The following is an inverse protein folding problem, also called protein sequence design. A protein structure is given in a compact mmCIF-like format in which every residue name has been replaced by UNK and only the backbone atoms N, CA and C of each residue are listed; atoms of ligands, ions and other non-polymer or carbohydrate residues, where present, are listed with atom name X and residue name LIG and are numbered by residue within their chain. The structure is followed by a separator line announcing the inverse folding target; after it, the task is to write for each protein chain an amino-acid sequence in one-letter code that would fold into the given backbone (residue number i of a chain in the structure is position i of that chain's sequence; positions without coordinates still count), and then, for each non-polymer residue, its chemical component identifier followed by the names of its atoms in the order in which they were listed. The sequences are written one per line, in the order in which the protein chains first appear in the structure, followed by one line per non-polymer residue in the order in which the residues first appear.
data_IF_904906531622
#
_entry.id   IF_904906531622
#
_cell.length_a   1.000
_cell.length_b   1.000
_cell.length_c   1.000
_cell.angle_alpha   90.00
_cell.angle_beta   90.00
_cell.angle_gamma   90.00
#
_symmetry.space_group_name_H-M   'P 1'
#
loop_
_entity.id
_entity.type
_entity.pdbx_description
1 polymer ?
#
# COMPACT_ATOMS: atom_id res chain seq x y z
N UNK A 1 9.56 -19.76 -5.98
CA UNK A 1 8.87 -19.57 -4.99
C UNK A 1 8.47 -18.84 -5.60
N UNK A 2 6.97 -18.28 -4.97
CA UNK A 2 5.79 -17.30 -5.97
C UNK A 2 6.07 -16.00 -5.72
N UNK A 3 7.18 -15.51 -4.84
CA UNK A 3 7.53 -14.22 -5.38
C UNK A 3 7.91 -14.22 -6.62
N UNK A 4 8.31 -14.74 -7.91
CA UNK A 4 9.21 -14.61 -8.81
C UNK A 4 7.59 -14.07 -9.96
N UNK A 5 6.53 -14.56 -9.23
CA UNK A 5 5.06 -13.88 -10.64
C UNK A 5 4.49 -12.84 -9.79
N UNK A 6 4.96 -12.14 -8.50
CA UNK A 6 4.25 -11.18 -8.05
C UNK A 6 4.09 -10.12 -8.69
N UNK A 7 4.88 -9.21 -9.71
CA UNK A 7 4.88 -8.50 -11.03
C UNK A 7 4.03 -8.82 -11.48
N UNK A 8 3.68 -9.56 -12.11
CA UNK A 8 2.67 -10.54 -12.83
C UNK A 8 1.62 -10.20 -12.35
N UNK A 9 1.60 -10.68 -11.15
CA UNK A 9 -0.18 -10.31 -10.18
C UNK A 9 -0.71 -8.91 -9.96
N UNK A 10 0.42 -8.03 -10.19
CA UNK A 10 -0.17 -6.83 -10.58
C UNK A 10 -0.54 -6.29 -11.87
N UNK A 11 -0.04 -6.65 -12.61
CA UNK A 11 -0.80 -6.90 -14.33
C UNK A 11 -1.93 -7.40 -14.82
N UNK A 12 -2.47 -8.68 -13.61
CA UNK A 12 -3.40 -9.39 -13.66
C UNK A 12 -4.53 -9.26 -12.94
N UNK A 13 -3.97 -8.23 -11.95
CA UNK A 13 -5.52 -7.49 -10.87
C UNK A 13 -5.72 -6.40 -11.37
N UNK A 14 -4.81 -5.39 -12.85
CA UNK A 14 -5.42 -4.69 -12.99
C UNK A 14 -6.47 -4.61 -14.17
N UNK A 15 -5.65 -5.88 -14.92
CA UNK A 15 -6.83 -6.40 -15.83
C UNK A 15 -7.88 -6.97 -15.47
N UNK A 16 -8.23 -7.71 -14.50
CA UNK A 16 -9.12 -8.26 -13.83
C UNK A 16 -9.94 -7.28 -13.62
N UNK A 17 -9.76 -6.17 -12.95
CA UNK A 17 -10.44 -4.92 -12.08
C UNK A 17 -11.28 -4.31 -13.27
N UNK A 18 -10.19 -3.53 -14.32
CA UNK A 18 -10.93 -3.18 -15.24
C UNK A 18 -11.73 -3.69 -16.04
N UNK A 19 -11.70 -4.83 -16.67
CA UNK A 19 -12.81 -5.52 -17.40
C UNK A 19 -13.99 -5.79 -16.57
N UNK A 20 -13.64 -6.30 -15.35
CA UNK A 20 -15.13 -6.23 -14.42
C UNK A 20 -15.59 -5.12 -14.16
N UNK A 21 -15.06 -3.75 -13.89
CA UNK A 21 -15.74 -2.45 -13.49
C UNK A 21 -16.10 -1.80 -14.87
N UNK A 22 -15.68 -2.26 -15.90
CA UNK A 22 -16.41 -2.03 -17.11
C UNK A 22 -17.49 -2.36 -17.34
N UNK A 23 -17.54 -3.98 -17.50
CA UNK A 23 -18.82 -4.71 -17.08
C UNK A 23 -19.68 -4.69 -16.41
N UNK A 24 -19.46 -3.99 -15.09
CA UNK A 24 -20.66 -3.78 -14.17
C UNK A 24 -21.55 -2.65 -14.22
N UNK A 25 -21.08 -1.37 -14.78
CA UNK A 25 -21.36 -0.29 -15.29
C UNK A 25 -21.96 0.52 -13.51
N UNK A 26 -21.15 0.13 -12.48
CA UNK A 26 -21.45 0.80 -11.40
C UNK A 26 -20.79 1.99 -11.30
N UNK A 27 -21.18 3.09 -10.57
CA UNK A 27 -21.20 4.55 -10.14
C UNK A 27 -20.52 5.03 -9.62
N UNK A 28 -19.58 4.00 -8.80
CA UNK A 28 -18.66 4.25 -7.93
C UNK A 28 -18.58 3.12 -6.93
N UNK A 29 -16.96 3.21 -6.55
CA UNK A 29 -16.55 1.68 -6.13
C UNK A 29 -15.36 2.08 -5.04
N UNK A 30 -15.86 1.24 -3.96
CA UNK A 30 -14.64 0.98 -2.73
C UNK A 30 -14.13 -0.45 -3.12
N UNK A 31 -12.75 0.05 -2.83
CA UNK A 31 -11.65 -1.40 -3.17
C UNK A 31 -11.16 -1.69 -1.97
N UNK A 32 -11.56 -2.61 -1.30
CA UNK A 32 -10.39 -3.08 -0.12
C UNK A 32 -9.24 -4.16 -0.14
N UNK A 33 -8.31 -3.45 -0.11
CA UNK A 33 -6.43 -4.62 -0.85
C UNK A 33 -5.71 -4.66 0.35
N UNK A 34 -5.38 -6.01 0.05
CA UNK A 34 -4.57 -6.64 0.60
C UNK A 34 -2.73 -6.79 0.34
N UNK A 35 -1.66 -7.19 0.21
CA UNK A 35 -0.43 -7.57 0.11
C UNK A 35 0.21 -6.26 -0.24
N UNK A 36 1.19 -6.74 -1.86
CA UNK A 36 2.03 -5.70 -2.13
C UNK A 36 1.52 -5.07 -3.27
N UNK A 37 1.29 -6.00 -4.61
CA UNK A 37 0.79 -6.22 -5.44
C UNK A 37 -0.09 -5.69 -5.75
N UNK A 38 -1.68 -6.49 -5.28
CA UNK A 38 -3.04 -5.94 -5.66
C UNK A 38 -3.05 -4.47 -5.45
N UNK A 39 -2.50 -3.62 -4.37
CA UNK A 39 -2.75 -2.35 -3.77
C UNK A 39 -2.52 -1.38 -5.30
N UNK A 40 -1.63 -1.66 -5.43
CA UNK A 40 -0.77 -1.18 -6.81
C UNK A 40 -1.61 -1.30 -8.33
N UNK A 41 -2.16 -2.84 -8.65
CA UNK A 41 -3.23 -2.90 -9.62
C UNK A 41 -4.46 -2.34 -9.89
N UNK A 42 -4.78 -2.20 -8.28
CA UNK A 42 -6.37 -1.77 -7.60
C UNK A 42 -6.21 -0.06 -8.35
N UNK A 43 -5.38 0.14 -7.76
CA UNK A 43 -4.94 1.86 -8.18
C UNK A 43 -4.78 1.87 -9.48
N UNK A 44 -4.05 1.01 -10.17
CA UNK A 44 -3.91 1.37 -11.49
C UNK A 44 -4.96 1.14 -12.50
N UNK A 45 -6.08 0.27 -12.06
CA UNK A 45 -7.49 -0.20 -12.52
C UNK A 45 -8.45 1.04 -12.40
N UNK A 46 -8.49 1.35 -10.84
CA UNK A 46 -9.47 2.68 -10.40
C UNK A 46 -9.04 3.97 -11.26
N UNK A 47 -7.75 4.58 -11.88
CA UNK A 47 -7.65 5.22 -12.55
C UNK A 47 -7.52 5.25 -13.63
N UNK A 48 -7.52 3.95 -14.48
CA UNK A 48 -7.82 3.68 -16.12
C UNK A 48 -9.57 3.91 -16.10
N UNK A 49 -10.27 3.35 -15.19
CA UNK A 49 -11.97 3.44 -15.26
C UNK A 49 -12.27 4.52 -15.02
N UNK A 50 -11.46 5.78 -14.44
CA UNK A 50 -11.71 7.01 -14.02
C UNK A 50 -13.18 7.35 -13.33
N UNK A 51 -13.68 6.85 -12.95
CA UNK A 51 -15.44 6.39 -12.11
C UNK A 51 -14.71 6.52 -10.73
N UNK A 52 -15.82 7.40 -9.96
CA UNK A 52 -15.37 7.94 -8.31
C UNK A 52 -15.36 6.76 -7.62
N UNK A 53 -14.13 6.51 -7.03
CA UNK A 53 -13.78 5.35 -6.35
C UNK A 53 -12.63 5.57 -5.10
N UNK A 54 -12.85 5.11 -3.75
CA UNK A 54 -12.17 4.83 -2.29
C UNK A 54 -11.33 3.60 -2.70
N UNK A 55 -10.17 3.64 -2.53
CA UNK A 55 -9.67 2.64 -1.52
C UNK A 55 -9.13 2.64 -0.51
N UNK A 56 -9.39 1.40 0.41
CA UNK A 56 -8.94 0.81 2.05
C UNK A 56 -8.01 -0.22 2.26
N UNK A 57 -7.13 -0.29 2.94
CA UNK A 57 -5.99 -1.33 3.09
C UNK A 57 -7.35 -2.21 4.40
N UNK A 58 -6.55 -3.48 4.30
CA UNK A 58 -7.07 -4.46 5.42
C UNK A 58 -6.68 -4.50 6.29
N UNK A 59 -5.58 -3.61 6.52
CA UNK A 59 -4.26 -3.40 7.59
C UNK A 59 -3.56 -4.55 8.18
N UNK A 60 -2.82 -3.77 8.24
CA UNK A 60 -1.02 -4.56 8.83
C UNK A 60 -1.27 -5.76 10.03
N UNK A 61 -1.19 -6.76 10.18
CA UNK A 61 -1.11 -7.28 11.19
C UNK A 61 -0.39 -7.07 12.57
N UNK A 62 -0.67 -7.34 13.29
CA UNK A 62 0.36 -7.25 14.60
C UNK A 62 1.39 -8.42 15.34
N UNK A 63 2.56 -7.03 15.43
CA UNK A 63 3.33 -8.77 16.01
C UNK A 63 2.84 -9.14 17.18
N UNK A 64 3.43 -10.23 17.33
CA UNK A 64 3.22 -11.26 18.37
C UNK A 64 4.02 -11.08 19.08
N UNK A 65 4.23 -12.37 20.46
CA UNK A 65 5.41 -12.13 21.30
C UNK A 65 5.65 -13.70 21.56
N UNK A 66 6.90 -13.51 22.03
CA UNK A 66 7.61 -15.04 22.44
C UNK A 66 7.01 -15.41 23.93
N UNK A 67 6.50 -16.58 24.34
CA UNK A 67 6.38 -17.65 25.61
C UNK A 67 7.01 -17.00 26.57
N UNK A 68 8.52 -16.78 26.34
CA UNK A 68 10.21 -16.85 26.86
C UNK A 68 10.78 -15.57 26.57
N UNK A 69 9.81 -14.31 26.08
CA UNK A 69 10.56 -12.86 25.80
C UNK A 69 9.42 -11.58 25.98
N UNK A 70 9.17 -10.52 26.31
CA UNK A 70 8.53 -9.50 26.09
C UNK A 70 8.43 -8.95 24.80
N UNK A 71 9.55 -9.64 24.09
CA UNK A 71 9.84 -8.85 22.67
C UNK A 71 8.93 -9.04 22.10
N UNK A 72 8.75 -8.10 20.68
CA UNK A 72 7.64 -8.20 19.80
C UNK A 72 8.39 -8.81 18.85
N UNK A 73 7.42 -9.89 18.34
CA UNK A 73 7.99 -10.64 17.07
C UNK A 73 7.11 -10.48 16.02
N UNK A 74 7.82 -9.97 15.10
CA UNK A 74 7.38 -9.54 13.67
C UNK A 74 7.49 -10.73 12.42
N UNK A 75 7.56 -10.35 11.39
CA UNK A 75 7.56 -11.03 9.99
C UNK A 75 9.14 -11.41 10.35
N UNK A 76 10.07 -10.24 10.42
CA UNK A 76 11.55 -9.96 10.24
C UNK A 76 11.68 -10.48 11.25
N UNK A 77 11.58 -11.23 12.36
CA UNK A 77 11.90 -11.97 13.16
C UNK A 77 11.70 -13.59 12.62
N UNK A 78 11.07 -13.91 12.22
CA UNK A 78 10.51 -14.94 11.76
C UNK A 78 11.15 -15.11 10.60
N UNK A 79 11.73 -14.00 9.43
CA UNK A 79 13.52 -14.54 8.95
C UNK A 79 14.34 -14.05 9.45
N UNK A 80 14.70 -13.66 10.38
CA UNK A 80 16.28 -13.80 11.11
C UNK A 80 16.79 -15.44 11.74
N UNK A 81 15.14 -16.01 11.88
CA UNK A 81 15.62 -17.25 12.82
C UNK A 81 15.12 -18.69 11.77
N UNK A 82 15.12 -18.22 10.07
CA UNK A 82 15.12 -18.91 9.11
C UNK A 82 16.67 -19.74 8.76
N UNK A 83 16.55 -21.02 9.13
CA UNK A 83 18.27 -21.71 8.94
C UNK A 83 19.26 -21.56 10.26
N UNK A 84 18.75 -20.94 11.58
CA UNK A 84 19.06 -21.09 12.90
C UNK A 84 18.77 -22.97 13.22
N UNK A 85 20.25 -23.45 13.80
CA UNK A 85 21.10 -24.33 14.11
C UNK A 85 19.84 -25.11 14.75
N UNK A 86 19.29 -24.45 15.46
CA UNK A 86 17.86 -25.15 16.50
C UNK A 86 16.57 -24.98 15.91
N UNK A 87 16.15 -26.16 15.80
CA UNK A 87 15.09 -26.49 15.36
C UNK A 87 13.26 -26.10 16.09
N UNK A 88 13.76 -26.20 17.35
CA UNK A 88 12.30 -25.76 18.21
C UNK A 88 12.65 -24.23 18.79
N UNK A 89 13.94 -23.53 18.81
CA UNK A 89 13.65 -22.09 18.64
C UNK A 89 13.20 -21.60 17.26
N UNK A 90 13.77 -21.87 16.23
CA UNK A 90 13.14 -21.58 14.98
C UNK A 90 11.85 -21.79 14.77
N UNK A 91 11.09 -22.80 15.66
CA UNK A 91 9.39 -22.96 15.35
C UNK A 91 8.68 -22.61 16.20
N UNK A 92 9.48 -22.10 17.75
CA UNK A 92 8.72 -21.10 18.67
C UNK A 92 8.35 -19.42 17.75
N UNK A 93 9.94 -19.17 17.31
CA UNK A 93 10.11 -17.40 16.93
C UNK A 93 8.72 -17.31 15.81
N UNK A 94 9.18 -18.63 14.73
CA UNK A 94 7.79 -18.45 13.61
C UNK A 94 6.23 -18.71 13.97
N UNK A 95 6.17 -19.51 14.67
CA UNK A 95 4.99 -19.63 15.38
C UNK A 95 4.34 -18.71 15.72
N UNK A 96 5.22 -17.80 16.29
CA UNK A 96 4.17 -16.49 17.27
C UNK A 96 4.66 -15.12 16.98
N UNK A 97 5.12 -14.84 15.68
CA UNK A 97 5.78 -13.85 14.87
C UNK A 97 4.76 -13.03 14.49
N UNK A 98 3.81 -13.38 14.10
CA UNK A 98 2.44 -13.05 13.50
C UNK A 98 1.15 -14.01 13.00
N UNK A 99 0.58 -13.69 14.92
CA UNK A 99 -0.75 -14.66 15.14
C UNK A 99 -2.23 -14.29 14.99
N UNK A 100 -2.24 -13.30 14.48
CA UNK A 100 -3.92 -12.35 14.06
C UNK A 100 -3.74 -12.76 12.35
N UNK A 101 -4.70 -11.66 11.95
CA UNK A 101 -5.17 -11.57 10.58
C UNK A 101 -4.13 -9.89 10.40
N UNK A 102 -4.65 -9.93 9.24
CA UNK A 102 -3.58 -8.67 8.06
C UNK A 102 -2.66 -8.99 7.25
N UNK A 103 -2.39 -7.78 6.28
CA UNK A 103 -1.21 -7.91 5.59
C UNK A 103 -0.27 -7.54 6.55
N UNK A 104 1.33 -7.36 5.33
CA UNK A 104 2.58 -7.52 6.34
C UNK A 104 2.77 -5.98 7.63
N UNK A 105 3.36 -6.99 8.23
CA UNK A 105 3.71 -5.49 9.39
C UNK A 105 4.21 -5.01 9.30
N UNK A 106 5.80 -5.62 8.44
CA UNK A 106 6.87 -4.53 8.19
C UNK A 106 6.66 -3.57 7.34
N UNK A 107 7.52 -2.42 7.13
CA UNK A 107 7.48 -1.46 6.23
C UNK A 107 7.84 -1.75 5.24
N UNK A 108 7.48 -2.92 4.15
CA UNK A 108 7.82 -3.51 3.32
C UNK A 108 6.38 -3.02 1.97
N UNK A 109 6.61 -3.53 0.88
CA UNK A 109 6.21 -2.91 -0.65
C UNK A 109 4.48 -2.56 -0.07
N UNK A 110 3.83 -3.67 0.85
CA UNK A 110 2.77 -3.38 1.29
C UNK A 110 2.18 -1.75 2.21
N UNK A 111 3.15 -1.60 3.38
CA UNK A 111 2.93 -0.53 3.78
C UNK A 111 3.44 0.79 3.39
N UNK A 112 4.44 0.55 2.31
CA UNK A 112 4.75 1.57 1.66
C UNK A 112 3.80 2.07 0.60
N UNK A 113 3.10 1.20 0.02
CA UNK A 113 2.25 1.49 -1.29
C UNK A 113 0.96 1.91 -0.40
N UNK A 114 0.09 1.47 1.02
CA UNK A 114 -1.01 1.70 1.27
C UNK A 114 -0.59 3.58 1.67
N UNK A 115 0.72 3.53 2.23
CA UNK A 115 0.91 5.12 2.32
C UNK A 115 0.95 5.91 0.97
N UNK A 116 1.51 5.11 0.05
CA UNK A 116 1.21 5.89 -1.41
C UNK A 116 0.37 6.49 -1.37
N UNK A 117 -1.11 5.54 -1.94
CA UNK A 117 -2.37 5.22 -1.60
C UNK A 117 -3.32 6.49 -0.96
N UNK A 118 -2.72 6.72 0.34
CA UNK A 118 -3.32 7.59 0.96
C UNK A 118 -2.77 9.06 0.63
N UNK A 119 -1.47 9.04 0.64
CA UNK A 119 -0.28 10.45 0.45
C UNK A 119 -1.22 11.16 -1.69
N UNK A 120 -1.35 10.24 -2.35
CA UNK A 120 -1.81 10.48 -3.25
C UNK A 120 -3.64 10.67 -3.54
N UNK A 121 -4.33 10.72 -2.27
CA UNK A 121 -5.24 10.74 -2.12
C UNK A 121 -6.81 10.25 -2.18
N UNK A 122 -6.33 8.69 -2.66
CA UNK A 122 -6.73 7.88 -2.94
C UNK A 122 -7.64 6.93 -1.43
N UNK A 123 -7.25 7.11 -0.53
CA UNK A 123 -7.33 6.60 1.18
C UNK A 123 -7.42 7.94 1.90
N UNK A 124 -8.20 7.82 2.55
CA UNK A 124 -8.12 8.48 3.85
C UNK A 124 -7.04 8.58 5.03
N UNK A 125 -6.13 9.30 4.98
CA UNK A 125 -5.25 8.76 5.76
C UNK A 125 -4.90 8.97 6.80
N UNK A 126 -6.23 9.14 7.71
CA UNK A 126 -6.03 8.27 9.13
C UNK A 126 -6.38 6.32 9.34
N UNK A 127 -6.66 6.43 7.78
CA UNK A 127 -7.09 4.98 7.55
C UNK A 127 -6.03 4.05 7.12
N UNK A 128 -4.57 4.87 6.63
CA UNK A 128 -3.53 4.10 6.24
C UNK A 128 -3.21 3.05 7.36
N UNK A 129 -2.67 3.45 8.85
CA UNK A 129 -1.99 3.41 9.58
C UNK A 129 -2.53 2.07 11.12
N UNK A 130 -3.79 2.31 10.40
CA UNK A 130 -4.97 0.97 11.30
C UNK A 130 -4.47 -0.16 11.20
N UNK A 131 -4.34 -1.10 11.74
CA UNK A 131 -3.76 -2.13 12.16
C UNK A 131 -5.57 -3.38 11.59
N UNK A 132 -5.00 -4.80 11.25
CA UNK A 132 -5.85 -5.08 10.57
C UNK A 132 -7.11 -5.50 11.54
N UNK A 133 -7.06 -5.30 12.98
CA UNK A 133 -7.82 -5.76 14.13
C UNK A 133 -8.28 -4.76 14.94
N UNK A 134 -8.20 -3.32 14.09
CA UNK A 134 -8.58 -2.31 14.56
C UNK A 134 -10.28 -2.05 14.52
N UNK A 135 -11.13 -1.64 15.63
CA UNK A 135 -12.19 -1.90 15.39
C UNK A 135 -13.24 -0.74 14.57
N UNK A 136 -12.64 0.43 14.72
CA UNK A 136 -12.92 1.09 14.16
C UNK A 136 -12.90 0.80 12.05
N UNK A 137 -12.16 -0.19 11.93
CA UNK A 137 -12.93 -0.89 10.77
C UNK A 137 -13.95 -1.53 10.34
N UNK A 138 -14.64 -2.35 11.31
CA UNK A 138 -15.70 -2.24 11.38
C UNK A 138 -16.77 -1.44 11.91
N UNK A 139 -16.67 -0.77 12.66
CA UNK A 139 -17.52 0.18 13.29
C UNK A 139 -17.57 1.89 12.80
N UNK A 140 -16.64 2.03 11.98
CA UNK A 140 -17.08 3.47 11.70
C UNK A 140 -15.88 3.56 10.57
N UNK A 141 -15.19 3.57 9.91
CA UNK A 141 -14.49 3.06 8.38
C UNK A 141 -15.94 2.74 7.71
N UNK A 142 -16.38 1.81 7.51
CA UNK A 142 -17.42 1.57 6.36
C UNK A 142 -18.16 2.71 5.99
N UNK A 143 -19.11 3.62 7.02
CA UNK A 143 -19.82 4.99 6.87
C UNK A 143 -19.12 5.71 6.18
N UNK A 144 -17.73 6.22 6.36
CA UNK A 144 -17.15 7.48 6.17
C UNK A 144 -16.57 7.09 5.11
N UNK A 145 -16.37 5.67 4.30
CA UNK A 145 -16.11 5.69 3.19
C UNK A 145 -17.17 5.75 2.48
N UNK A 146 -18.32 5.28 2.83
CA UNK A 146 -19.36 5.38 2.04
C UNK A 146 -20.04 7.16 1.76
N UNK A 147 -19.47 7.96 2.30
CA UNK A 147 -20.11 9.11 2.79
C UNK A 147 -18.53 10.19 1.79
N UNK A 148 -17.31 9.68 1.91
CA UNK A 148 -16.40 9.90 1.07
C UNK A 148 -16.81 10.22 -0.50
N UNK A 149 -17.19 8.54 -0.83
CA UNK A 149 -17.52 8.04 -2.18
C UNK A 149 -19.00 9.08 -2.76
N UNK A 150 -20.02 8.95 -1.65
CA UNK A 150 -21.05 9.91 -2.36
C UNK A 150 -20.35 11.48 -2.41
N UNK A 151 -19.33 12.03 -1.74
CA UNK A 151 -19.38 13.38 -1.79
C UNK A 151 -18.64 13.64 -3.07
N UNK A 152 -17.79 12.58 -3.66
CA UNK A 152 -17.15 12.44 -4.78
C UNK A 152 -17.85 12.39 -5.67
N UNK A 153 -18.81 11.80 -5.54
CA UNK A 153 -19.91 11.46 -6.77
C UNK A 153 -20.87 12.98 -7.21
N UNK A 154 -20.77 13.40 -5.78
CA UNK A 154 -21.99 14.50 -5.93
C UNK A 154 -21.09 15.60 -6.28
N UNK A 155 -19.83 15.63 -6.27
CA UNK A 155 -18.85 16.98 -6.80
C UNK A 155 -18.35 16.63 -8.38
N UNK A 156 -19.08 15.59 -8.93
CA UNK A 156 -18.63 14.85 -9.95
C UNK A 156 -16.76 15.04 -9.96
N UNK A 157 -15.94 14.20 -8.67
CA UNK A 157 -14.53 13.92 -8.63
C UNK A 157 -14.48 12.54 -9.23
N UNK A 158 -13.32 12.05 -10.02
CA UNK A 158 -12.82 11.44 -10.25
C UNK A 158 -11.50 11.34 -9.91
N UNK A 159 -11.04 9.92 -9.94
CA UNK A 159 -9.41 9.44 -9.64
C UNK A 159 -8.32 10.36 -10.51
N UNK A 160 -8.62 10.62 -11.56
CA UNK A 160 -7.60 11.31 -12.04
C UNK A 160 -7.65 12.87 -11.62
N UNK A 161 -8.67 13.23 -11.37
CA UNK A 161 -8.79 15.09 -10.94
C UNK A 161 -8.17 14.87 -9.58
N UNK A 162 -7.96 13.63 -8.47
CA UNK A 162 -7.48 13.99 -7.26
C UNK A 162 -5.22 13.66 -7.86
N UNK A 163 -5.50 11.94 -8.52
CA UNK A 163 -4.22 11.59 -8.76
C UNK A 163 -3.39 12.61 -10.02
N UNK A 164 -2.88 13.50 -9.25
CA UNK A 164 -2.25 14.47 -9.90
C UNK A 164 -0.38 14.81 -9.94
N UNK A 165 0.14 14.89 -10.85
CA UNK A 165 1.98 14.83 -10.85
C UNK A 165 2.19 15.31 -9.32
N UNK A 166 2.13 16.22 -8.80
CA UNK A 166 2.31 16.81 -7.92
C UNK A 166 1.60 15.60 -6.38
N UNK A 167 1.05 15.12 -6.10
CA UNK A 167 0.40 14.23 -5.45
C UNK A 167 1.21 12.79 -5.78
N UNK A 168 1.35 11.97 -6.93
CA UNK A 168 2.87 11.16 -6.67
C UNK A 168 3.98 11.89 -6.66
N UNK A 169 4.34 12.82 -7.24
CA UNK A 169 5.45 13.21 -6.83
C UNK A 169 5.66 13.00 -4.85
N UNK A 170 5.21 13.56 -4.48
CA UNK A 170 4.65 14.00 -2.66
C UNK A 170 4.86 12.73 -2.08
N UNK A 171 3.84 11.64 -2.95
CA UNK A 171 3.95 10.24 -2.42
C UNK A 171 5.16 9.77 -2.45
N UNK A 172 5.81 9.66 -3.74
CA UNK A 172 7.09 9.08 -3.72
C UNK A 172 8.47 9.89 -2.89
N UNK A 173 8.25 10.90 -2.55
CA UNK A 173 9.15 11.85 -1.37
C UNK A 173 8.74 11.06 0.62
N UNK A 174 7.41 10.53 0.70
CA UNK A 174 6.88 10.77 1.58
C UNK A 174 7.85 9.14 1.62
N UNK A 175 7.42 8.03 0.71
CA UNK A 175 7.97 6.60 0.65
C UNK A 175 9.84 6.60 0.88
N UNK A 176 10.12 7.98 0.43
CA UNK A 176 11.65 7.90 1.01
C UNK A 176 12.06 8.69 2.66
N UNK A 177 10.71 9.05 3.14
CA UNK A 177 11.02 9.78 4.70
C UNK A 177 10.83 8.61 4.94
N UNK A 178 9.92 7.70 5.13
CA UNK A 178 9.38 6.88 5.83
C UNK A 178 10.13 5.57 6.01
N UNK A 179 11.66 5.90 4.68
CA UNK A 179 12.09 4.18 5.02
C UNK A 179 11.80 3.05 3.81
N UNK A 180 10.87 3.38 2.99
CA UNK A 180 9.38 2.26 2.51
C UNK A 180 10.37 1.65 1.06
N UNK A 181 9.73 0.72 0.43
CA UNK A 181 10.34 -0.30 0.03
C UNK A 181 10.78 0.54 -1.38
N UNK A 182 12.05 -0.32 -1.53
CA UNK A 182 12.65 0.42 -3.08
C UNK A 182 11.92 -0.06 -4.55
N UNK A 183 10.28 -0.89 -4.15
CA UNK A 183 9.57 -1.14 -4.81
C UNK A 183 8.49 0.00 -5.49
N UNK A 184 8.75 1.31 -4.53
CA UNK A 184 8.16 2.31 -5.42
C UNK A 184 8.72 2.57 -6.50
N UNK A 185 10.18 2.43 -6.83
CA UNK A 185 10.56 2.87 -8.54
C UNK A 185 9.67 2.05 -9.37
N UNK A 186 8.91 0.74 -9.35
CA UNK A 186 8.74 0.12 -10.45
C UNK A 186 7.55 0.34 -10.34
N UNK A 187 7.07 0.76 -9.38
CA UNK A 187 5.14 0.77 -8.67
C UNK A 187 4.65 2.80 -9.35
N UNK A 188 5.45 3.78 -8.91
CA UNK A 188 4.95 4.81 -8.81
C UNK A 188 4.97 5.31 -10.78
N UNK A 189 5.84 4.47 -11.44
CA UNK A 189 5.90 4.81 -13.37
C UNK A 189 4.53 3.95 -13.56
N UNK A 190 3.74 2.99 -12.82
CA UNK A 190 2.99 2.36 -13.61
C UNK A 190 1.71 3.28 -12.97
N UNK A 191 1.72 3.72 -11.70
CA UNK A 191 0.36 4.26 -11.23
C UNK A 191 0.42 5.56 -11.89
N UNK A 192 1.41 6.23 -12.34
CA UNK A 192 1.75 7.60 -13.23
C UNK A 192 1.34 7.57 -14.42
N UNK A 193 1.46 6.33 -15.15
CA UNK A 193 1.04 5.99 -16.25
C UNK A 193 -1.02 5.95 -16.26
N UNK A 194 -1.24 5.22 -15.71
CA UNK A 194 -2.71 5.16 -15.19
C UNK A 194 -3.35 6.29 -15.19
N UNK A 195 -2.54 7.34 -14.48
CA UNK A 195 -3.18 8.38 -14.13
C UNK A 195 -2.96 9.48 -15.74
N UNK A 196 -2.36 9.28 -16.48
CA UNK A 196 -2.35 9.88 -17.81
C UNK A 196 -1.03 10.85 -18.16
N UNK A 197 0.03 10.14 -17.10
CA UNK A 197 1.62 10.46 -17.43
C UNK A 197 2.33 9.82 -17.89
N UNK A 198 2.56 9.17 -19.21
CA UNK A 198 3.00 8.18 -20.19
C UNK A 198 4.93 7.96 -19.63
N UNK A 199 5.73 9.33 -19.38
CA UNK A 199 6.89 9.26 -18.98
C UNK A 199 7.20 9.95 -17.41
N UNK A 200 7.24 8.88 -16.82
CA UNK A 200 7.25 9.20 -15.40
C UNK A 200 8.65 9.76 -15.01
N UNK A 201 9.66 9.50 -14.78
CA UNK A 201 10.92 9.97 -15.38
C UNK A 201 11.53 11.44 -16.11
N UNK A 202 10.38 11.87 -17.02
CA UNK A 202 10.31 13.15 -17.69
C UNK A 202 9.05 14.08 -17.52
N UNK A 203 8.34 13.46 -16.49
CA UNK A 203 6.89 14.42 -16.53
C UNK A 203 6.73 14.74 -15.01
N UNK A 204 7.05 13.54 -14.44
CA UNK A 204 6.89 13.67 -12.71
C UNK A 204 8.12 14.17 -11.93
N UNK A 205 9.23 13.00 -12.02
CA UNK A 205 10.36 13.43 -11.08
C UNK A 205 11.56 12.51 -12.05
N UNK A 206 12.73 13.51 -12.72
CA UNK A 206 13.73 12.37 -12.88
C UNK A 206 15.18 11.78 -12.12
N UNK A 207 15.33 10.63 -12.98
CA UNK A 207 16.33 10.12 -12.39
C UNK A 207 17.49 10.94 -10.95
N UNK A 208 18.03 12.12 -11.96
CA UNK A 208 18.72 12.75 -10.77
C UNK A 208 17.81 13.44 -9.64
N UNK A 209 17.35 13.84 -9.67
CA UNK A 209 16.12 14.25 -8.89
C UNK A 209 15.69 13.75 -7.93
N UNK A 210 15.50 11.97 -8.38
CA UNK A 210 15.38 11.16 -7.30
C UNK A 210 16.25 10.87 -6.52
N UNK A 211 17.29 10.96 -7.00
CA UNK A 211 18.45 10.41 -6.05
C UNK A 211 19.18 11.70 -5.32
N UNK A 212 19.01 12.57 -5.56
CA UNK A 212 19.36 14.07 -5.06
C UNK A 212 18.59 13.72 -4.24
N UNK A 213 17.12 13.74 -4.04
CA UNK A 213 16.26 13.78 -3.14
C UNK A 213 16.63 12.74 -1.70
N UNK A 214 16.75 11.31 -2.59
CA UNK A 214 16.56 9.92 -1.55
C UNK A 214 18.39 10.29 -0.88
N UNK A 215 19.32 11.00 -1.08
CA UNK A 215 20.65 10.84 -0.81
C UNK A 215 21.32 11.94 0.18
N UNK A 216 20.14 13.39 -0.15
CA UNK A 216 20.68 14.32 0.42
C UNK A 216 19.81 15.66 1.21
N UNK A 217 18.81 15.32 0.74
CA UNK A 217 17.23 16.04 1.06
C UNK A 217 16.27 15.21 2.04
N UNK A 218 15.98 14.36 1.72
CA UNK A 218 14.90 13.93 2.24
C UNK A 218 15.36 12.78 4.30
N UNK A 219 14.99 13.16 4.93
CA UNK A 219 15.45 12.83 5.99
C UNK A 219 14.77 11.41 6.26
N UNK A 220 15.25 10.17 6.49
CA UNK A 220 14.51 9.15 6.82
C UNK A 220 14.13 8.70 8.44
N UNK A 221 13.12 8.70 8.72
CA UNK A 221 12.27 8.61 9.78
C UNK A 221 12.65 6.99 9.96
N UNK A 222 13.92 6.75 11.50
CA UNK A 222 14.47 5.99 11.90
C UNK A 222 13.52 4.78 12.68
N UNK A 223 12.22 4.92 13.05
CA UNK A 223 11.31 4.43 13.21
C UNK A 223 9.95 4.38 13.13
N UNK A 224 10.31 4.72 11.83
CA UNK A 224 8.42 4.51 11.01
C UNK A 224 8.04 2.72 11.63
N UNK A 225 7.18 2.63 11.64
CA UNK A 225 6.11 1.85 12.26
C UNK A 225 4.47 2.09 11.36
N UNK A 226 4.08 0.75 10.95
CA UNK A 226 2.68 0.75 10.34
C UNK A 226 1.57 1.26 11.18
N UNK A 227 1.94 0.80 12.48
CA UNK A 227 0.80 0.42 13.59
C UNK A 227 1.54 1.30 14.77
#
# INVERSE_FOLDING_TARGET
SEMRYSLIGREVTNDALCEHLAASGLAGVIAVVACDKPPVGTLAAVLEHNEPAIIMSDGAIRPGKSPNSDEPLDIVSAYQVAGHPEPDYQFEIASHACPGIGSCGGMFTYNTMQTFIGVVGMQPLHMVAAASDDKRRTDTFPAELVGYLENMMAKGLRPRDIVQRDSIRNAVIVAMAIGGSTNVVLHAPEIARAAGYVDFWREIMTPEEFNHLSQHVVPVITDARPY
#
